data_IF_243181772073
#
_entry.id   IF_243181772073
#
_cell.length_a   1.000
_cell.length_b   1.000
_cell.length_c   1.000
_cell.angle_alpha   90.00
_cell.angle_beta   90.00
_cell.angle_gamma   90.00
#
_symmetry.space_group_name_H-M   'P 1'
#
loop_
_entity.id
_entity.type
_entity.pdbx_description
1 polymer ?
#
# COMPACT_ATOMS: atom_id res chain seq x y z
N UNK A 1 -20.66 -14.08 -12.52
CA UNK A 1 -20.76 -13.82 -11.15
C UNK A 1 -21.11 -12.24 -11.57
N UNK A 2 -21.97 -11.88 -10.32
CA UNK A 2 -23.04 -10.67 -10.35
C UNK A 2 -21.91 -9.24 -10.44
N UNK A 3 -22.40 -8.33 -11.14
CA UNK A 3 -21.32 -7.58 -11.80
C UNK A 3 -21.98 -6.15 -11.30
N UNK A 4 -22.22 -6.14 -9.77
CA UNK A 4 -22.85 -5.17 -9.38
C UNK A 4 -22.97 -5.33 -8.06
N UNK A 5 -21.68 -4.94 -6.99
CA UNK A 5 -21.70 -4.98 -5.50
C UNK A 5 -22.61 -3.93 -5.19
N UNK A 6 -23.80 -3.41 -4.97
CA UNK A 6 -25.27 -3.03 -4.96
C UNK A 6 -25.46 -2.43 -3.17
N UNK A 7 -24.69 -3.88 -2.50
CA UNK A 7 -24.62 -3.60 -0.99
C UNK A 7 -23.08 -3.52 -0.46
N UNK A 8 -22.67 -2.50 -0.29
CA UNK A 8 -21.40 -2.61 0.43
C UNK A 8 -20.50 -3.31 1.27
N UNK A 9 -19.37 -3.68 0.99
CA UNK A 9 -18.71 -4.17 1.75
C UNK A 9 -18.70 -4.01 3.53
N UNK A 10 -18.92 -4.68 4.18
CA UNK A 10 -18.72 -4.66 5.39
C UNK A 10 -17.58 -4.25 6.11
N UNK A 11 -17.08 -3.23 6.94
CA UNK A 11 -15.29 -3.45 6.75
C UNK A 11 -14.93 -3.74 7.99
N UNK A 12 -15.43 -3.98 8.96
CA UNK A 12 -15.23 -4.96 10.28
C UNK A 12 -15.15 -6.47 9.73
N UNK A 13 -16.02 -7.20 8.71
CA UNK A 13 -15.94 -8.74 8.56
C UNK A 13 -14.72 -8.60 7.56
N UNK A 14 -14.34 -7.54 6.76
CA UNK A 14 -13.34 -7.63 5.48
C UNK A 14 -11.54 -7.88 6.38
N UNK A 15 -11.54 -6.77 7.36
CA UNK A 15 -10.62 -6.73 8.46
C UNK A 15 -10.31 -7.78 9.04
N UNK A 16 -11.32 -9.11 9.51
CA UNK A 16 -11.05 -10.38 10.12
C UNK A 16 -10.70 -11.54 8.95
N UNK A 17 -10.80 -11.44 7.51
CA UNK A 17 -10.50 -11.68 6.23
C UNK A 17 -9.09 -11.74 6.12
N UNK A 18 -8.71 -10.34 5.96
CA UNK A 18 -7.61 -9.73 5.45
C UNK A 18 -6.31 -9.88 6.23
N UNK A 19 -6.86 -10.34 7.50
CA UNK A 19 -6.48 -10.18 8.80
C UNK A 19 -5.37 -8.41 9.24
N UNK A 20 -5.79 -7.55 8.89
CA UNK A 20 -5.42 -6.36 8.81
C UNK A 20 -6.33 -5.88 10.06
N UNK A 21 -6.44 -5.56 11.30
CA UNK A 21 -7.42 -4.76 12.23
C UNK A 21 -7.56 -3.41 11.86
N UNK A 22 -9.00 -3.21 11.92
CA UNK A 22 -9.46 -2.30 11.73
C UNK A 22 -9.30 -0.74 12.04
N UNK A 23 -8.16 -0.73 13.09
CA UNK A 23 -7.60 0.48 13.81
C UNK A 23 -6.55 0.22 12.89
N UNK A 24 -5.91 -0.54 11.76
CA UNK A 24 -4.83 0.18 11.23
C UNK A 24 -5.28 0.40 9.97
N UNK A 25 -6.64 0.36 9.87
CA UNK A 25 -6.91 1.03 8.62
C UNK A 25 -6.68 2.83 8.45
N UNK A 26 -5.77 3.32 8.57
CA UNK A 26 -5.52 4.26 8.24
C UNK A 26 -4.48 4.46 6.85
N UNK A 27 -4.92 6.21 6.52
CA UNK A 27 -4.14 6.41 5.15
C UNK A 27 -2.43 5.94 5.04
N UNK A 28 -1.89 5.91 6.35
CA UNK A 28 -0.52 5.49 6.23
C UNK A 28 -0.22 3.72 5.85
N UNK A 29 -1.67 3.14 5.89
CA UNK A 29 -1.02 1.56 5.70
C UNK A 29 -2.32 1.40 5.20
N UNK A 30 -3.45 2.37 4.13
CA UNK A 30 -4.18 2.54 2.97
C UNK A 30 -3.82 1.43 1.76
N UNK A 31 -2.76 1.24 1.35
CA UNK A 31 -2.54 0.17 0.91
C UNK A 31 -2.36 -1.72 0.91
N UNK A 32 -1.91 -1.86 2.42
CA UNK A 32 -1.86 -2.80 3.05
C UNK A 32 -3.37 -3.73 3.19
N UNK A 33 -4.30 -2.61 3.55
CA UNK A 33 -5.80 -2.82 3.22
C UNK A 33 -6.16 -3.15 2.09
N UNK A 34 -6.19 -2.27 0.71
CA UNK A 34 -6.24 -2.11 -0.67
C UNK A 34 -6.20 -3.77 -0.92
N UNK A 35 -4.10 -3.92 -0.95
CA UNK A 35 -3.84 -5.21 -1.40
C UNK A 35 -4.44 -6.17 -0.58
N UNK A 36 -4.90 -6.05 0.69
CA UNK A 36 -5.92 -7.01 1.25
C UNK A 36 -7.14 -7.28 0.74
N UNK A 37 -7.75 -6.22 0.32
CA UNK A 37 -9.35 -6.59 0.04
C UNK A 37 -8.89 -7.59 -1.76
N UNK A 38 -8.15 -6.72 -2.35
CA UNK A 38 -8.49 -7.01 -3.80
C UNK A 38 -7.60 -8.20 -3.99
N UNK A 39 -6.52 -8.84 -3.26
CA UNK A 39 -6.26 -9.92 -3.21
C UNK A 39 -6.97 -11.11 -2.51
N UNK A 40 -7.73 -11.15 -1.92
CA UNK A 40 -8.51 -11.78 -0.99
C UNK A 40 -10.05 -11.88 -2.01
N UNK A 41 -9.88 -11.20 -3.26
CA UNK A 41 -11.22 -11.51 -3.69
C UNK A 41 -12.74 -10.81 -3.05
N UNK A 42 -12.11 -9.93 -2.12
CA UNK A 42 -13.25 -9.29 -1.65
C UNK A 42 -13.95 -8.12 -2.14
N UNK A 43 -12.81 -7.08 -2.97
CA UNK A 43 -13.31 -5.89 -3.80
C UNK A 43 -12.36 -6.46 -5.70
N UNK A 44 -13.12 -6.26 -6.10
CA UNK A 44 -12.67 -6.07 -7.88
C UNK A 44 -11.97 -4.94 -7.72
N UNK A 45 -11.01 -5.00 -8.50
CA UNK A 45 -10.13 -3.89 -9.37
C UNK A 45 -8.57 -3.83 -9.30
N UNK A 46 -7.58 -2.91 -8.76
CA UNK A 46 -6.20 -3.02 -8.38
C UNK A 46 -6.22 -2.03 -7.56
N UNK A 47 -5.42 -2.31 -6.20
CA UNK A 47 -5.08 -1.57 -5.41
C UNK A 47 -3.70 -0.99 -5.91
N UNK A 48 -3.96 0.56 -5.74
CA UNK A 48 -3.22 1.59 -6.43
C UNK A 48 -2.41 2.79 -5.49
N UNK A 49 -1.34 3.35 -5.60
CA UNK A 49 -1.06 4.15 -4.42
C UNK A 49 -0.75 5.02 -5.79
N UNK A 50 -1.28 6.57 -4.87
CA UNK A 50 -0.84 7.68 -5.83
C UNK A 50 -1.05 8.93 -5.17
N UNK A 51 -1.72 10.36 -4.95
CA UNK A 51 -1.62 11.23 -4.29
C UNK A 51 -3.15 11.28 -3.85
N UNK A 52 -3.44 11.33 -2.48
CA UNK A 52 -4.70 12.66 -2.29
C UNK A 52 -4.18 14.03 -1.64
N UNK A 53 -5.00 15.04 -2.33
CA UNK A 53 -5.30 15.97 -1.72
C UNK A 53 -6.09 16.87 -1.02
N UNK A 54 -5.42 16.99 -0.17
CA UNK A 54 -6.32 17.23 1.03
C UNK A 54 -6.54 18.70 1.08
N UNK A 55 -7.82 19.58 1.32
CA UNK A 55 -7.85 20.91 2.02
C UNK A 55 -8.10 20.73 3.62
N UNK A 56 -7.46 22.02 4.18
CA UNK A 56 -7.15 21.87 5.50
C UNK A 56 -7.32 23.08 5.76
N UNK A 57 -7.85 23.18 7.13
CA UNK A 57 -7.71 24.71 7.90
C UNK A 57 -6.69 25.20 8.64
N UNK A 58 -6.14 25.92 8.48
CA UNK A 58 -4.37 26.35 9.14
C UNK A 58 -4.63 27.27 9.86
N UNK A 59 -4.49 28.58 9.29
CA UNK A 59 -5.24 29.89 9.71
C UNK A 59 -5.15 31.18 8.68
N UNK A 60 -6.28 31.94 9.13
CA UNK A 60 -6.71 33.17 8.45
C UNK A 60 -5.44 34.32 8.34
N UNK A 61 -4.67 34.48 7.68
CA UNK A 61 -3.74 35.51 7.32
C UNK A 61 -4.09 36.25 6.13
N UNK A 62 -3.11 37.26 5.78
CA UNK A 62 -3.30 38.16 4.50
C UNK A 62 -2.87 37.58 3.18
N UNK A 63 -2.02 36.29 3.35
CA UNK A 63 -1.36 35.97 2.17
C UNK A 63 -2.36 34.74 1.76
N UNK A 64 -3.48 34.22 2.92
CA UNK A 64 -4.41 32.85 2.95
C UNK A 64 -5.98 33.21 3.29
N UNK A 65 -6.30 34.60 2.39
CA UNK A 65 -7.78 34.76 2.82
C UNK A 65 -8.88 34.02 3.38
N UNK A 66 -8.71 32.63 2.82
CA UNK A 66 -9.68 31.55 2.98
C UNK A 66 -9.41 30.78 4.17
N UNK A 67 -8.69 31.31 4.56
CA UNK A 67 -7.54 30.49 5.74
C UNK A 67 -7.01 28.84 5.51
N UNK A 68 -7.47 28.51 4.89
CA UNK A 68 -6.97 27.03 3.89
C UNK A 68 -5.58 26.57 3.35
N UNK A 69 -5.21 25.76 3.08
CA UNK A 69 -3.82 24.93 2.91
C UNK A 69 -4.55 24.00 1.88
N UNK A 70 -3.41 23.17 1.11
CA UNK A 70 -3.82 21.95 0.67
C UNK A 70 -2.41 20.81 0.72
N UNK A 71 -2.78 19.94 1.55
CA UNK A 71 -1.66 19.14 1.15
C UNK A 71 -1.73 18.34 0.68
N UNK A 72 -0.70 17.41 0.05
CA UNK A 72 -0.45 16.20 -1.16
C UNK A 72 -0.31 14.74 0.12
N UNK A 73 -0.49 13.95 -0.18
CA UNK A 73 -0.02 12.73 0.91
C UNK A 73 0.00 11.54 0.32
N UNK A 74 0.73 10.53 0.18
CA UNK A 74 0.66 9.44 -0.53
C UNK A 74 0.00 8.75 -0.01
N UNK A 75 -0.88 8.03 -0.56
CA UNK A 75 -2.44 7.20 0.19
C UNK A 75 -2.98 6.39 -1.53
N UNK A 76 -3.47 5.42 -1.00
CA UNK A 76 -4.03 4.22 -1.78
C UNK A 76 -5.12 3.60 -1.95
N UNK A 77 -5.93 3.45 -3.14
CA UNK A 77 -7.36 3.01 -3.27
C UNK A 77 -7.44 2.01 -4.11
N UNK A 78 -8.36 1.52 -4.28
CA UNK A 78 -8.60 0.63 -5.86
C UNK A 78 -9.34 0.63 -6.45
N UNK A 79 -8.37 0.94 -7.68
CA UNK A 79 -9.57 1.26 -9.12
C UNK A 79 -10.39 0.18 -9.66
N UNK A 80 -11.73 0.66 -9.55
CA UNK A 80 -12.69 0.02 -10.14
C UNK A 80 -13.36 0.03 -11.28
N UNK A 81 -12.46 0.74 -12.59
CA UNK A 81 -12.73 0.48 -13.84
C UNK A 81 -13.38 1.88 -14.08
N UNK A 82 -14.05 2.48 -15.32
CA UNK A 82 -14.59 4.08 -15.71
C UNK A 82 -15.22 4.71 -15.17
N UNK A 83 -15.50 4.50 -13.60
CA UNK A 83 -16.01 5.25 -12.88
C UNK A 83 -16.21 5.11 -11.48
N UNK A 84 -15.06 5.28 -10.89
CA UNK A 84 -15.06 4.78 -9.67
C UNK A 84 -13.79 3.92 -8.44
N UNK A 85 -13.81 4.26 -7.66
CA UNK A 85 -13.35 3.90 -6.52
C UNK A 85 -13.90 3.21 -5.34
N UNK A 86 -12.71 2.49 -4.66
CA UNK A 86 -13.05 1.70 -3.52
C UNK A 86 -11.87 2.30 -2.52
N UNK A 87 -12.52 3.00 -1.61
CA UNK A 87 -12.28 3.92 -0.50
C UNK A 87 -11.73 3.73 0.72
N UNK A 88 -11.11 2.27 1.35
CA UNK A 88 -11.64 1.47 2.90
C UNK A 88 -10.71 2.55 4.09
N UNK A 89 -10.11 3.08 3.74
CA UNK A 89 -9.21 3.77 4.35
C UNK A 89 -9.88 5.29 4.96
N UNK A 90 -10.54 5.97 3.85
CA UNK A 90 -11.01 7.41 3.95
C UNK A 90 -12.66 7.46 4.56
N UNK A 91 -12.64 8.07 5.95
CA UNK A 91 -14.08 7.72 6.82
C UNK A 91 -14.87 8.27 6.12
N UNK A 92 -14.88 9.51 5.22
CA UNK A 92 -16.02 10.38 4.11
C UNK A 92 -16.52 9.30 3.46
N UNK A 93 -16.42 8.00 2.84
CA UNK A 93 -16.61 7.35 1.90
C UNK A 93 -16.74 5.94 2.53
N UNK A 94 -16.73 5.80 3.93
CA UNK A 94 -17.27 4.73 4.95
C UNK A 94 -18.79 5.17 4.83
N UNK A 95 -20.08 4.41 4.83
CA UNK A 95 -21.32 4.38 5.64
C UNK A 95 -21.14 4.97 7.08
N UNK A 96 -22.25 5.15 7.65
CA UNK A 96 -22.72 4.82 9.32
C UNK A 96 -22.22 3.54 9.98
N UNK A 97 -22.53 2.74 9.09
CA UNK A 97 -22.32 1.52 9.59
C UNK A 97 -21.17 0.67 9.27
N UNK A 98 -20.14 1.56 8.70
CA UNK A 98 -18.53 0.83 7.90
C UNK A 98 -18.98 0.09 6.91
N UNK A 99 -19.77 -0.03 5.87
CA UNK A 99 -19.72 -0.30 4.59
C UNK A 99 -18.61 0.65 3.45
N UNK A 100 -18.19 -0.34 2.69
CA UNK A 100 -17.32 0.01 2.18
C UNK A 100 -18.13 0.24 0.69
N UNK A 101 -18.11 1.33 -0.24
CA UNK A 101 -19.34 1.30 -1.03
C UNK A 101 -17.96 1.55 -2.45
N UNK A 102 -18.35 2.09 -3.47
CA UNK A 102 -17.88 1.63 -5.11
C UNK A 102 -18.02 3.72 -4.90
N UNK A 103 -17.01 4.77 -4.93
CA UNK A 103 -17.68 6.02 -4.79
C UNK A 103 -17.14 6.85 -6.71
N UNK A 104 -17.26 7.68 -6.79
CA UNK A 104 -16.83 8.46 -7.89
C UNK A 104 -15.35 8.77 -7.70
N UNK A 105 -14.90 8.38 -8.79
CA UNK A 105 -12.98 8.95 -8.76
C UNK A 105 -13.14 10.55 -8.86
N UNK A 106 -13.29 10.98 -7.72
CA UNK A 106 -12.43 13.08 -8.23
C UNK A 106 -11.41 13.09 -8.28
N UNK A 107 -10.96 14.56 -8.16
CA UNK A 107 -10.08 15.08 -8.86
C UNK A 107 -9.18 15.17 -7.89
N UNK A 108 -9.08 14.96 -6.57
CA UNK A 108 -8.24 15.00 -5.29
C UNK A 108 -7.43 13.25 -5.35
N UNK A 109 -7.89 12.71 -5.93
CA UNK A 109 -7.15 10.92 -6.39
C UNK A 109 -6.14 11.18 -7.25
N UNK A 110 -4.83 11.50 -7.54
CA UNK A 110 -4.37 11.43 -9.01
C UNK A 110 -2.84 10.62 -8.91
N UNK A 111 -2.58 10.71 -9.69
CA UNK A 111 -1.04 9.68 -10.54
C UNK A 111 -1.10 8.62 -9.81
N UNK A 112 -2.04 7.35 -10.04
CA UNK A 112 -2.07 5.96 -9.63
C UNK A 112 -1.12 5.31 -10.46
N UNK A 113 -0.56 4.66 -9.68
CA UNK A 113 0.69 3.88 -9.88
C UNK A 113 0.37 2.57 -9.32
N UNK A 114 0.42 1.32 -9.70
CA UNK A 114 0.74 -0.44 -9.44
C UNK A 114 1.83 -0.86 -8.93
N UNK A 115 2.49 -0.55 -7.88
CA UNK A 115 3.47 -0.95 -7.40
C UNK A 115 4.13 -2.35 -8.28
N UNK A 116 3.23 -3.14 -8.43
CA UNK A 116 3.61 -5.11 -8.67
C UNK A 116 3.90 -4.18 -10.66
N UNK A 117 3.92 -3.31 -11.19
CA UNK A 117 3.83 -2.75 -12.42
C UNK A 117 5.09 -1.93 -12.41
N UNK A 118 5.41 -0.69 -11.88
CA UNK A 118 6.33 0.58 -11.48
C UNK A 118 7.79 -0.02 -11.84
N UNK A 119 8.04 0.82 -12.17
CA UNK A 119 9.37 1.06 -12.27
C UNK A 119 10.36 1.79 -11.32
N UNK A 120 11.16 1.85 -11.36
CA UNK A 120 12.23 2.67 -9.96
C UNK A 120 11.73 4.04 -10.39
N UNK A 121 11.18 4.59 -11.54
CA UNK A 121 11.28 6.30 -12.30
C UNK A 121 9.77 6.66 -11.94
N UNK A 122 8.75 5.96 -11.76
CA UNK A 122 7.90 6.04 -10.86
C UNK A 122 7.24 6.28 -9.61
N UNK A 123 8.63 5.84 -9.01
CA UNK A 123 8.71 6.03 -7.25
C UNK A 123 8.14 7.73 -7.58
N UNK A 124 7.66 8.61 -6.26
CA UNK A 124 7.10 9.27 -5.78
C UNK A 124 8.49 10.10 -5.68
N UNK A 125 8.42 11.26 -5.16
CA UNK A 125 9.61 11.99 -4.13
C UNK A 125 9.67 11.54 -3.08
N UNK A 126 10.55 11.38 -2.37
CA UNK A 126 10.93 10.73 -1.46
C UNK A 126 11.00 12.04 0.06
N UNK A 127 9.44 11.63 0.81
CA UNK A 127 9.91 12.58 1.88
C UNK A 127 9.75 11.61 3.36
N UNK A 128 10.71 12.59 4.17
CA UNK A 128 11.18 12.31 5.43
C UNK A 128 9.31 11.70 5.93
N UNK A 129 8.51 13.03 5.86
CA UNK A 129 7.14 13.00 6.22
C UNK A 129 6.44 11.48 6.60
N UNK A 130 6.70 10.82 5.35
CA UNK A 130 5.56 9.95 4.73
C UNK A 130 6.47 8.83 5.05
N UNK A 131 7.86 8.77 5.79
CA UNK A 131 8.13 7.36 6.75
C UNK A 131 7.62 6.75 7.18
N UNK A 132 7.02 5.10 7.20
CA UNK A 132 6.59 4.53 8.02
C UNK A 132 7.26 3.56 8.59
N UNK A 133 8.41 2.91 7.57
CA UNK A 133 9.16 1.81 8.05
C UNK A 133 10.50 2.22 8.41
N UNK A 134 11.09 2.21 9.80
CA UNK A 134 12.35 2.58 9.91
C UNK A 134 13.27 1.80 9.67
N UNK A 135 14.43 2.21 9.05
CA UNK A 135 15.55 1.31 8.38
C UNK A 135 16.86 1.79 9.02
N UNK A 136 17.34 0.46 9.82
CA UNK A 136 18.22 0.18 10.37
C UNK A 136 19.42 0.67 9.63
N UNK A 137 20.84 1.45 10.46
CA UNK A 137 21.66 1.84 9.67
C UNK A 137 22.89 0.72 9.18
N UNK A 138 23.79 0.56 8.46
CA UNK A 138 24.50 -0.12 7.99
C UNK A 138 24.07 -0.87 6.63
N UNK A 139 24.55 -2.08 6.49
CA UNK A 139 24.31 -2.70 5.46
C UNK A 139 22.79 -2.58 5.20
N UNK A 140 21.58 -2.64 5.68
CA UNK A 140 20.53 -2.42 5.22
C UNK A 140 19.84 -1.01 4.81
N UNK A 141 20.42 0.13 4.49
CA UNK A 141 20.42 1.27 4.69
C UNK A 141 21.27 1.71 3.01
N UNK A 142 22.54 1.14 3.13
CA UNK A 142 22.87 0.69 1.85
C UNK A 142 22.75 0.51 0.90
N UNK A 143 21.91 -1.06 0.97
CA UNK A 143 21.32 -2.06 0.16
C UNK A 143 20.00 -1.03 -0.47
N UNK A 144 18.85 -0.54 0.46
CA UNK A 144 18.10 0.13 0.20
C UNK A 144 18.24 1.60 -0.76
N UNK A 145 19.18 2.74 -0.56
CA UNK A 145 19.76 3.48 -1.28
C UNK A 145 20.19 2.68 -2.39
N UNK A 146 20.70 1.74 -2.53
CA UNK A 146 21.19 1.75 -3.55
C UNK A 146 19.59 1.15 -5.07
N UNK A 147 19.02 0.47 -4.22
CA UNK A 147 18.01 -0.10 -5.10
C UNK A 147 16.63 0.51 -5.20
N UNK A 148 16.86 1.66 -4.42
CA UNK A 148 16.01 2.98 -4.60
C UNK A 148 16.57 3.88 -5.42
N UNK A 149 17.86 4.18 -5.56
CA UNK A 149 18.55 5.47 -6.05
C UNK A 149 18.66 6.62 -5.22
N UNK A 150 18.57 6.14 -3.57
CA UNK A 150 18.42 7.32 -3.06
C UNK A 150 20.20 7.98 -3.25
N UNK A 151 19.98 9.58 -3.28
CA UNK A 151 21.19 10.64 -3.23
C UNK A 151 21.13 10.89 -2.04
N UNK A 152 20.76 11.10 -0.97
CA UNK A 152 20.79 11.60 0.34
C UNK A 152 20.10 10.60 1.17
N UNK A 153 20.35 10.46 2.28
CA UNK A 153 20.68 9.52 3.14
C UNK A 153 19.26 9.23 4.53
N UNK A 154 18.28 8.88 3.28
CA UNK A 154 16.78 8.47 4.49
C UNK A 154 16.92 7.75 5.46
N UNK A 155 15.92 8.00 6.84
CA UNK A 155 15.78 7.70 8.12
C UNK A 155 14.73 6.10 7.98
N UNK A 156 13.80 5.89 6.93
CA UNK A 156 13.00 4.84 6.83
C UNK A 156 12.60 4.91 5.28
N UNK A 157 11.30 3.77 4.93
CA UNK A 157 11.16 3.77 3.65
C UNK A 157 9.15 4.07 3.74
N UNK A 158 9.22 4.73 3.01
CA UNK A 158 7.76 4.96 2.89
C UNK A 158 6.55 3.53 1.91
N UNK A 159 5.79 3.53 2.08
CA UNK A 159 4.54 2.47 1.04
C UNK A 159 5.11 2.32 0.34
N UNK A 160 5.03 3.42 -0.50
CA UNK A 160 4.77 3.24 -1.99
C UNK A 160 6.55 2.27 -2.22
N UNK A 161 7.78 2.59 -1.46
CA UNK A 161 9.09 2.16 -1.32
C UNK A 161 8.91 0.61 -1.42
N UNK A 162 8.76 0.33 -0.10
CA UNK A 162 8.13 -0.61 0.36
C UNK A 162 7.61 -1.68 -0.31
N UNK A 163 6.53 -1.17 -0.89
CA UNK A 163 5.92 -1.96 -1.77
C UNK A 163 6.09 -2.16 -3.10
N UNK A 164 7.50 -1.26 -3.49
CA UNK A 164 8.37 -1.69 -5.29
C UNK A 164 8.71 -2.66 -5.04
N UNK A 165 9.86 -2.43 -3.77
CA UNK A 165 11.01 -3.32 -3.18
C UNK A 165 10.32 -4.68 -2.92
N UNK A 166 9.02 -4.76 -2.21
CA UNK A 166 8.62 -6.22 -2.63
C UNK A 166 7.95 -7.02 -3.37
N UNK A 167 7.90 -6.37 -4.79
CA UNK A 167 7.50 -6.28 -6.04
C UNK A 167 8.72 -6.35 -6.93
N UNK A 168 9.89 -6.06 -6.70
CA UNK A 168 10.76 -6.59 -7.47
C UNK A 168 11.65 -8.56 -7.83
N UNK A 169 11.53 -8.76 -8.92
CA UNK A 169 11.60 -10.17 -9.11
C UNK A 169 13.56 -10.25 -8.81
N UNK A 170 13.31 -11.39 -7.85
CA UNK A 170 14.31 -12.09 -6.87
C UNK A 170 15.82 -11.91 -7.68
N UNK A 171 15.77 -11.61 -9.44
CA UNK A 171 17.11 -11.27 -10.49
C UNK A 171 17.60 -10.01 -9.94
N UNK A 172 16.62 -8.44 -9.88
CA UNK A 172 17.12 -7.48 -9.64
C UNK A 172 17.88 -7.53 -8.02
N UNK A 173 17.21 -8.38 -7.04
CA UNK A 173 17.60 -8.16 -6.22
C UNK A 173 18.89 -9.02 -5.33
N UNK A 174 19.39 -9.61 -6.46
CA UNK A 174 20.17 -10.36 -6.26
C UNK A 174 20.82 -10.87 -4.95
N UNK A 175 21.87 -10.77 -4.10
CA UNK A 175 22.01 -11.37 -2.38
C UNK A 175 21.77 -10.31 -1.91
N UNK A 176 21.14 -9.40 -2.01
CA UNK A 176 20.20 -8.80 -1.26
C UNK A 176 18.66 -9.31 -0.60
N UNK A 177 18.09 -10.64 -1.35
CA UNK A 177 16.94 -10.62 -1.32
C UNK A 177 17.09 -11.15 0.24
N UNK A 178 17.27 -11.78 0.86
CA UNK A 178 17.15 -12.10 2.22
C UNK A 178 17.04 -11.40 3.18
N UNK A 179 17.81 -10.11 2.98
CA UNK A 179 17.63 -9.25 3.64
C UNK A 179 16.47 -8.37 3.87
N UNK A 180 16.19 -8.19 2.45
CA UNK A 180 15.52 -7.29 2.12
C UNK A 180 13.63 -7.95 2.91
N UNK A 181 13.90 -9.38 2.72
CA UNK A 181 12.70 -10.11 2.93
C UNK A 181 12.75 -10.13 4.04
N UNK A 182 13.69 -9.81 5.37
CA UNK A 182 13.30 -10.34 6.55
C UNK A 182 13.25 -8.84 7.19
N UNK A 183 13.80 -8.02 6.55
CA UNK A 183 13.18 -6.55 6.87
C UNK A 183 11.22 -6.53 6.88
N UNK A 184 10.78 -6.69 5.11
CA UNK A 184 9.65 -6.53 5.18
C UNK A 184 8.61 -7.57 6.24
N UNK A 185 8.95 -9.15 6.43
CA UNK A 185 8.80 -9.76 7.31
C UNK A 185 8.44 -9.56 8.83
N UNK A 186 9.77 -8.61 9.31
CA UNK A 186 9.58 -7.57 10.60
C UNK A 186 9.02 -6.86 10.66
N UNK A 187 8.63 -6.02 9.68
CA UNK A 187 8.08 -4.80 9.27
C UNK A 187 6.19 -5.29 9.38
N UNK A 188 5.63 -6.45 9.28
CA UNK A 188 4.40 -7.00 8.92
C UNK A 188 3.91 -6.66 7.51
N UNK A 189 4.84 -6.78 6.97
CA UNK A 189 4.50 -6.54 5.01
C UNK A 189 4.34 -8.02 4.74
N UNK A 190 4.89 -9.05 5.26
CA UNK A 190 4.56 -10.36 4.76
C UNK A 190 4.07 -10.91 3.52
N UNK A 191 2.68 -9.86 3.88
CA UNK A 191 1.83 -9.72 2.69
C UNK A 191 1.78 -9.26 1.45
N UNK A 192 2.99 -8.55 1.07
CA UNK A 192 3.54 -8.15 -0.21
C UNK A 192 4.15 -9.20 -0.50
N UNK A 193 4.82 -9.85 -0.30
CA UNK A 193 5.73 -11.33 -0.74
C UNK A 193 5.08 -12.22 -1.24
N UNK A 194 5.43 -12.65 -2.59
CA UNK A 194 4.98 -13.97 -3.14
C UNK A 194 5.67 -15.39 -2.19
N UNK A 195 4.57 -15.86 -2.37
CA UNK A 195 4.83 -17.17 -1.50
C UNK A 195 5.91 -17.94 -1.69
N UNK A 196 5.94 -18.06 -3.92
CA UNK A 196 7.03 -18.69 -4.37
C UNK A 196 8.20 -17.82 -4.02
N UNK A 197 8.52 -17.11 -4.02
CA UNK A 197 9.83 -16.22 -3.85
C UNK A 197 10.04 -16.60 -2.13
N UNK A 198 9.32 -16.46 -1.04
CA UNK A 198 9.40 -16.71 0.09
C UNK A 198 10.13 -18.20 0.74
N UNK A 199 9.47 -19.14 -0.41
CA UNK A 199 9.66 -20.48 -0.46
C UNK A 199 10.93 -20.73 -1.10
N UNK A 200 11.77 -19.74 -1.62
CA UNK A 200 12.91 -19.84 -2.18
C UNK A 200 14.31 -19.32 -1.08
N UNK A 201 13.76 -18.85 -0.32
CA UNK A 201 14.60 -18.16 0.97
C UNK A 201 14.94 -18.25 2.11
N UNK A 202 13.15 -19.08 2.12
CA UNK A 202 12.42 -18.98 3.83
C UNK A 202 12.13 -19.82 3.35
N UNK A 203 12.34 -21.36 3.17
CA UNK A 203 11.33 -22.34 3.08
C UNK A 203 10.96 -23.14 4.27
N UNK A 204 11.27 -23.95 5.08
CA UNK A 204 10.42 -23.67 6.44
C UNK A 204 9.72 -22.39 7.08
N UNK A 205 9.57 -21.13 7.16
CA UNK A 205 8.93 -20.41 7.26
C UNK A 205 7.55 -20.42 5.68
N UNK A 206 7.72 -20.68 5.09
CA UNK A 206 6.95 -20.51 4.04
C UNK A 206 6.01 -21.85 4.38
N UNK A 207 6.51 -22.78 4.58
CA UNK A 207 5.76 -24.61 5.33
C UNK A 207 5.11 -24.25 6.48
N UNK A 208 5.81 -23.01 7.63
CA UNK A 208 4.98 -22.91 8.84
C UNK A 208 3.63 -21.78 8.87
N UNK A 209 3.74 -21.23 8.25
CA UNK A 209 2.99 -20.07 7.72
C UNK A 209 2.66 -19.54 6.28
N UNK A 210 2.06 -20.82 5.40
CA UNK A 210 1.96 -20.26 4.42
C UNK A 210 0.64 -19.25 4.02
N UNK A 211 -0.31 -18.81 4.35
CA UNK A 211 -1.04 -18.02 4.60
C UNK A 211 -0.56 -16.65 4.97
N UNK A 212 0.44 -16.55 5.82
CA UNK A 212 1.16 -14.79 5.60
C UNK A 212 1.73 -14.55 4.63
N UNK A 213 2.12 -15.30 3.67
CA UNK A 213 2.45 -14.95 2.75
C UNK A 213 1.71 -15.09 1.09
N UNK A 214 0.38 -15.80 0.91
CA UNK A 214 -0.44 -15.99 0.09
C UNK A 214 -1.28 -15.34 -0.50
N UNK A 215 -0.87 -14.46 -1.88
CA UNK A 215 -1.70 -14.07 -2.01
C UNK A 215 -2.57 -15.05 -2.84
N UNK A 216 -3.90 -15.26 -2.60
CA UNK A 216 -5.25 -16.13 -2.99
C UNK A 216 -4.80 -16.46 -4.43
N UNK A 217 -4.65 -15.31 -5.52
CA UNK A 217 -4.29 -15.50 -7.09
C UNK A 217 -3.30 -16.93 -7.15
N UNK A 218 -2.27 -17.09 -6.32
CA UNK A 218 -1.13 -18.17 -6.69
C UNK A 218 -1.80 -19.17 -7.15
N UNK A 219 -2.97 -19.70 -6.69
CA UNK A 219 -3.70 -20.43 -7.88
C UNK A 219 -3.89 -20.22 -8.99
N UNK A 220 -3.35 -20.54 -10.09
CA UNK A 220 -3.20 -20.36 -11.36
C UNK A 220 -4.79 -20.68 -12.26
N UNK A 221 -5.31 -19.87 -13.08
CA UNK A 221 -6.00 -19.58 -13.92
C UNK A 221 -5.22 -19.91 -14.89
#
# INVERSE_FOLDING_TARGET
MNDTITEGINAYLASLYIKVPLNDWTPKLSYLVCRGLVDNGILPGKAVIGFLRERFFESYDEERPDGYSVRHSNYAWIEAGDEGIFDPCNPDHLTADKFICQTKLTAEYFSPVDPLTMTIRDLPTHYSSEEIFPVRRGLHKEVFSRLLGFRVEVAGLTMTEAAYLAALPLSELGRSDKLLYEFLIKNNLSKLLPLKHVEKIFPHMAKSSPQSFRLPLDEGF
#
